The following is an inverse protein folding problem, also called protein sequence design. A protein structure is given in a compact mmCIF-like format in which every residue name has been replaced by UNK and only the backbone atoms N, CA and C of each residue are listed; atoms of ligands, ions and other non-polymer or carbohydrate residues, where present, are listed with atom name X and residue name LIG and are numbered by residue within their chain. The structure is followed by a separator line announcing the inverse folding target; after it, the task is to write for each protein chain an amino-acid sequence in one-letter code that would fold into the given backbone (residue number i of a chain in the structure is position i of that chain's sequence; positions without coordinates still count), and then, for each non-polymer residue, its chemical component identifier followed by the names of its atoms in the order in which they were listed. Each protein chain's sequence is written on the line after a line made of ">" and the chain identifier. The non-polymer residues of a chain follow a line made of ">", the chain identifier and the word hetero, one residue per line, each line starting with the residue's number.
data_IF_597955624445
#
_entry.id   IF_597955624445
#
_cell.length_a   1.000
_cell.length_b   1.000
_cell.length_c   1.000
_cell.angle_alpha   90.00
_cell.angle_beta   90.00
_cell.angle_gamma   90.00
#
_symmetry.space_group_name_H-M   'P 1'
#
loop_
_entity.id
_entity.type
_entity.pdbx_description
1 polymer ?
#
# COMPACT_ATOMS: atom_id res chain seq x y z
N UNK A 1 -7.40 33.18 -23.99
CA UNK A 1 -6.08 32.94 -23.01
C UNK A 1 -6.52 32.22 -22.64
N UNK A 2 -5.83 30.55 -22.48
CA UNK A 2 -5.77 29.51 -22.13
C UNK A 2 -4.55 29.89 -20.96
N UNK A 3 -4.49 30.12 -19.78
CA UNK A 3 -3.32 30.24 -19.01
C UNK A 3 -2.78 28.70 -18.74
N UNK A 4 -1.37 28.38 -19.43
CA UNK A 4 -0.72 27.14 -18.59
C UNK A 4 -0.65 26.94 -17.37
N UNK A 5 -1.65 26.36 -16.70
CA UNK A 5 -1.98 25.92 -15.32
C UNK A 5 -2.61 25.03 -15.27
N UNK A 6 -1.91 23.72 -14.49
CA UNK A 6 -3.30 22.51 -14.07
C UNK A 6 -4.52 23.18 -13.60
N UNK A 7 -5.34 22.26 -13.61
CA UNK A 7 -6.67 22.33 -13.27
C UNK A 7 -7.01 21.20 -12.50
N UNK A 8 -8.02 21.43 -11.28
CA UNK A 8 -8.68 20.60 -10.65
C UNK A 8 -9.82 20.41 -11.57
N UNK A 9 -10.86 19.22 -11.52
CA UNK A 9 -11.74 18.98 -12.52
C UNK A 9 -12.70 18.17 -11.99
N UNK A 10 -13.64 18.42 -12.09
CA UNK A 10 -15.07 17.13 -11.56
C UNK A 10 -16.07 16.70 -13.22
N UNK A 11 -15.54 15.65 -13.32
CA UNK A 11 -16.46 14.67 -14.44
C UNK A 11 -17.64 14.16 -14.19
N UNK A 12 -18.82 13.91 -14.54
CA UNK A 12 -19.33 12.60 -14.66
C UNK A 12 -20.55 12.68 -15.99
N UNK A 13 -21.20 11.31 -15.90
CA UNK A 13 -22.03 10.91 -16.56
C UNK A 13 -23.57 11.66 -16.69
N UNK A 14 -23.75 12.58 -18.28
CA UNK A 14 -24.52 13.27 -18.43
C UNK A 14 -26.21 13.09 -17.93
N UNK A 15 -26.65 13.69 -17.14
CA UNK A 15 -27.85 13.60 -16.86
C UNK A 15 -27.97 12.41 -15.59
N UNK A 16 -27.10 12.33 -15.06
CA UNK A 16 -26.61 10.85 -13.66
C UNK A 16 -25.81 12.12 -12.69
N UNK A 17 -26.13 11.88 -11.63
CA UNK A 17 -25.97 12.46 -10.01
C UNK A 17 -24.60 12.04 -9.76
N UNK A 18 -23.66 10.55 -10.36
CA UNK A 18 -22.25 9.90 -10.43
C UNK A 18 -22.47 8.95 -10.99
N UNK A 19 -21.06 8.26 -10.96
CA UNK A 19 -20.31 8.20 -10.49
C UNK A 19 -19.68 9.58 -10.75
N UNK A 20 -18.36 10.06 -10.11
CA UNK A 20 -17.70 11.61 -9.88
C UNK A 20 -16.27 11.11 -10.15
N UNK A 21 -15.62 11.70 -11.21
CA UNK A 21 -14.00 11.48 -11.25
C UNK A 21 -13.74 13.15 -10.39
N UNK A 22 -12.36 12.92 -9.61
CA UNK A 22 -12.45 14.44 -9.39
C UNK A 22 -10.85 13.78 -9.90
N UNK A 23 -9.99 14.62 -10.83
CA UNK A 23 -8.94 14.97 -10.81
C UNK A 23 -7.89 15.89 -11.12
N UNK A 24 -6.68 16.15 -11.44
CA UNK A 24 -6.49 17.40 -12.10
C UNK A 24 -5.61 16.75 -13.42
N UNK A 25 -5.04 18.49 -14.80
CA UNK A 25 -5.12 17.61 -15.71
C UNK A 25 -4.59 19.36 -16.05
N UNK A 26 -3.30 19.43 -17.09
CA UNK A 26 -3.30 20.77 -17.85
C UNK A 26 -3.90 20.65 -18.93
N UNK A 27 -4.66 19.55 -19.38
CA UNK A 27 -5.71 20.14 -20.41
C UNK A 27 -7.17 19.04 -19.78
N UNK A 28 -8.10 19.88 -19.60
CA UNK A 28 -9.24 18.97 -19.01
C UNK A 28 -9.76 18.18 -20.43
N UNK A 29 -9.91 18.50 -21.42
CA UNK A 29 -10.77 18.86 -22.75
C UNK A 29 -10.07 17.45 -23.66
N UNK A 30 -9.04 17.33 -23.49
CA UNK A 30 -8.23 15.62 -24.13
C UNK A 30 -8.77 14.27 -23.05
N UNK A 31 -8.34 15.30 -21.70
CA UNK A 31 -8.44 14.07 -20.73
C UNK A 31 -9.77 13.55 -20.25
N UNK A 32 -11.13 14.48 -20.70
CA UNK A 32 -12.68 14.43 -21.05
C UNK A 32 -12.82 13.21 -22.06
N UNK A 33 -11.87 13.50 -23.38
CA UNK A 33 -11.87 12.68 -24.43
C UNK A 33 -11.28 11.43 -24.40
N UNK A 34 -10.02 11.11 -23.57
CA UNK A 34 -9.59 9.82 -23.14
C UNK A 34 -10.36 8.96 -22.45
N UNK A 35 -11.43 9.62 -21.59
CA UNK A 35 -12.17 9.19 -20.19
C UNK A 35 -13.48 8.26 -21.16
N UNK A 36 -14.02 9.23 -22.08
CA UNK A 36 -14.90 8.89 -22.94
C UNK A 36 -15.20 8.07 -23.67
N UNK A 37 -13.73 7.35 -24.14
CA UNK A 37 -13.74 5.99 -25.16
C UNK A 37 -13.48 5.08 -24.71
N UNK A 38 -13.32 4.99 -22.90
CA UNK A 38 -13.77 3.66 -22.10
C UNK A 38 -15.35 3.52 -21.39
N UNK A 39 -16.07 5.05 -21.70
CA UNK A 39 -17.17 4.86 -20.72
C UNK A 39 -18.58 4.56 -21.44
N UNK A 40 -19.06 3.32 -21.53
CA UNK A 40 -20.65 3.28 -21.25
C UNK A 40 -21.38 4.48 -21.91
N UNK A 41 -21.25 5.55 -21.07
CA UNK A 41 -21.91 6.93 -20.83
C UNK A 41 -21.01 8.06 -21.33
N UNK A 42 -21.84 8.74 -21.66
CA UNK A 42 -21.28 10.17 -22.20
C UNK A 42 -21.06 10.97 -21.29
N UNK A 43 -19.94 11.24 -20.85
CA UNK A 43 -19.30 11.93 -19.79
C UNK A 43 -19.45 14.05 -19.82
N UNK A 44 -19.83 14.53 -19.20
CA UNK A 44 -19.29 16.21 -19.25
C UNK A 44 -18.63 16.00 -17.73
N UNK A 45 -17.64 17.01 -17.86
CA UNK A 45 -16.74 17.90 -17.22
C UNK A 45 -18.26 19.14 -16.85
N UNK A 46 -18.45 19.12 -15.13
CA UNK A 46 -19.23 19.69 -14.59
C UNK A 46 -18.74 20.80 -13.67
N UNK A 47 -17.33 20.87 -13.38
CA UNK A 47 -17.01 22.19 -12.66
C UNK A 47 -15.11 21.70 -13.19
N UNK A 48 -14.40 23.26 -13.54
CA UNK A 48 -13.00 23.54 -13.29
C UNK A 48 -12.11 24.73 -12.48
N UNK A 49 -11.29 24.36 -12.26
CA UNK A 49 -10.57 25.56 -11.45
C UNK A 49 -8.88 25.51 -11.00
N UNK A 50 -8.46 26.50 -11.63
CA UNK A 50 -7.15 26.32 -11.59
C UNK A 50 -6.34 25.61 -9.96
N UNK A 51 -5.59 24.87 -9.78
CA UNK A 51 -4.70 23.66 -8.84
C UNK A 51 -3.86 23.22 -9.27
N UNK A 52 -3.24 22.20 -8.46
CA UNK A 52 -2.40 21.33 -8.18
C UNK A 52 -2.72 20.08 -7.95
N UNK A 53 -1.59 18.88 -7.81
CA UNK A 53 -2.05 17.52 -7.34
C UNK A 53 -1.99 17.82 -5.76
N UNK A 54 -1.24 19.02 -5.10
CA UNK A 54 -1.52 19.02 -3.58
C UNK A 54 -3.44 19.15 -3.25
N UNK A 55 -3.94 20.17 -4.26
CA UNK A 55 -5.01 20.30 -4.11
C UNK A 55 -6.03 19.50 -4.30
N UNK A 56 -6.23 18.70 -5.55
CA UNK A 56 -5.93 16.95 -5.63
C UNK A 56 -6.17 16.07 -4.65
N UNK A 57 -5.26 16.16 -4.02
CA UNK A 57 -4.76 14.69 -2.63
C UNK A 57 -5.47 15.33 -1.71
N UNK A 58 -6.20 16.66 -1.55
CA UNK A 58 -6.63 16.91 -0.49
C UNK A 58 -8.07 16.57 -0.16
N UNK A 59 -8.91 17.17 -1.80
CA UNK A 59 -10.07 16.69 -1.86
C UNK A 59 -10.14 15.00 -2.00
N UNK A 60 -9.50 14.00 -2.31
CA UNK A 60 -9.64 12.87 -2.32
C UNK A 60 -9.40 12.39 -1.19
N UNK A 61 -8.78 12.59 0.03
CA UNK A 61 -8.43 12.88 1.14
C UNK A 61 -10.12 12.92 2.03
N UNK A 62 -10.93 13.90 1.93
CA UNK A 62 -11.96 14.69 1.97
C UNK A 62 -13.23 13.58 1.82
N UNK A 63 -13.42 12.99 0.85
CA UNK A 63 -14.00 12.17 -0.13
C UNK A 63 -13.27 10.40 -0.16
N UNK A 64 -12.58 10.80 0.71
CA UNK A 64 -11.88 9.13 0.90
C UNK A 64 -12.82 7.94 0.71
N UNK A 65 -14.32 8.00 1.81
CA UNK A 65 -14.99 7.17 2.41
C UNK A 65 -15.93 7.13 1.06
N UNK A 66 -16.41 8.03 0.67
CA UNK A 66 -16.46 8.00 -1.31
C UNK A 66 -15.81 7.41 -2.46
N UNK A 67 -14.93 7.08 -2.24
CA UNK A 67 -13.75 6.21 -3.00
C UNK A 67 -14.55 4.97 -3.72
N UNK A 68 -14.73 5.04 -4.86
CA UNK A 68 -15.07 3.66 -5.39
C UNK A 68 -13.94 3.22 -6.45
N UNK A 69 -13.41 3.50 -7.39
CA UNK A 69 -12.16 3.04 -7.70
C UNK A 69 -11.17 4.03 -8.84
N UNK A 70 -9.86 3.43 -8.82
CA UNK A 70 -9.53 4.57 -9.23
C UNK A 70 -9.18 6.03 -8.60
N UNK A 71 -9.93 7.39 -9.45
CA UNK A 71 -10.44 8.15 -9.02
C UNK A 71 -11.75 9.01 -8.90
N UNK A 72 -12.65 7.62 -9.20
CA UNK A 72 -13.91 7.82 -9.46
C UNK A 72 -14.45 7.69 -7.67
N UNK A 73 -15.65 8.26 -7.33
CA UNK A 73 -16.43 8.56 -6.33
C UNK A 73 -17.67 8.04 -6.28
N UNK A 74 -18.43 7.74 -5.27
CA UNK A 74 -19.88 7.57 -5.40
C UNK A 74 -20.34 8.46 -5.36
N UNK A 75 -21.57 8.91 -5.79
CA UNK A 75 -22.65 10.38 -5.22
C UNK A 75 -22.83 10.20 -4.06
N UNK A 76 -22.31 10.34 -2.30
CA UNK A 76 -22.18 10.80 -1.19
C UNK A 76 -22.99 12.04 -1.39
N UNK A 77 -23.60 12.18 -0.22
CA UNK A 77 -24.44 13.61 0.39
C UNK A 77 -23.27 14.62 0.38
N UNK A 78 -21.81 14.31 0.95
CA UNK A 78 -21.42 15.32 1.39
C UNK A 78 -20.71 16.09 -0.43
N UNK A 79 -20.41 14.63 -0.88
CA UNK A 79 -19.88 15.41 -2.14
C UNK A 79 -20.86 16.07 -3.38
N UNK A 80 -21.88 15.75 -3.42
CA UNK A 80 -22.84 15.76 -4.19
C UNK A 80 -23.67 17.54 -3.36
N UNK A 81 -23.05 17.92 -1.77
CA UNK A 81 -23.52 18.79 -1.58
C UNK A 81 -22.19 19.90 -1.89
N UNK A 82 -21.32 19.77 -2.24
CA UNK A 82 -20.11 20.24 -2.79
C UNK A 82 -20.41 20.90 -3.81
N UNK A 83 -20.87 19.33 -4.91
CA UNK A 83 -20.63 19.82 -6.55
C UNK A 83 -21.80 20.40 -6.62
N UNK A 84 -23.00 20.61 -5.83
CA UNK A 84 -24.40 21.74 -5.92
C UNK A 84 -23.60 23.07 -5.65
N UNK A 85 -22.64 23.37 -4.93
CA UNK A 85 -22.28 24.65 -4.56
C UNK A 85 -21.29 25.03 -6.25
N UNK A 86 -20.47 24.08 -6.22
CA UNK A 86 -19.51 24.26 -7.17
C UNK A 86 -19.91 24.68 -8.25
N UNK A 87 -21.35 24.09 -9.19
CA UNK A 87 -22.04 24.48 -10.10
C UNK A 87 -22.96 25.73 -9.72
N UNK A 88 -22.89 26.01 -8.77
CA UNK A 88 -23.63 27.37 -8.51
C UNK A 88 -22.65 28.74 -8.41
N UNK A 89 -21.23 28.62 -8.74
CA UNK A 89 -20.10 29.47 -8.78
C UNK A 89 -19.23 29.31 -8.11
N UNK A 90 -19.34 28.94 -6.98
CA UNK A 90 -18.58 28.67 -5.61
C UNK A 90 -16.80 27.85 -5.98
N UNK A 91 -15.92 28.62 -5.57
CA UNK A 91 -14.67 28.14 -5.21
C UNK A 91 -14.26 26.55 -4.60
N UNK A 92 -13.54 25.68 -4.85
CA UNK A 92 -13.29 24.61 -4.41
C UNK A 92 -12.71 25.03 -2.90
N UNK A 93 -12.63 26.20 -2.46
CA UNK A 93 -11.63 26.79 -1.05
C UNK A 93 -12.81 26.95 -0.40
N UNK A 94 -14.57 27.49 -0.60
CA UNK A 94 -15.86 27.82 0.02
C UNK A 94 -16.53 26.60 0.35
N UNK A 95 -16.36 25.88 -1.30
CA UNK A 95 -17.76 24.86 -1.38
C UNK A 95 -16.79 23.27 -0.43
N UNK A 96 -15.95 23.48 -0.48
CA UNK A 96 -15.18 21.73 0.11
C UNK A 96 -14.49 22.25 1.26
N UNK A 97 -14.62 21.77 2.41
CA UNK A 97 -14.21 22.22 3.75
C UNK A 97 -12.92 20.91 3.85
N UNK A 98 -11.86 21.82 3.11
CA UNK A 98 -10.40 20.67 3.43
C UNK A 98 -9.64 20.28 4.38
N UNK A 99 -10.44 20.85 5.75
CA UNK A 99 -9.90 20.19 6.94
C UNK A 99 -10.54 19.07 7.43
N UNK A 100 -11.96 18.63 6.68
CA UNK A 100 -12.40 17.43 6.83
C UNK A 100 -12.22 16.37 6.55
N UNK A 101 -11.19 15.65 6.95
CA UNK A 101 -10.29 14.57 6.60
C UNK A 101 -10.98 13.31 7.04
N UNK A 102 -10.93 12.44 6.20
CA UNK A 102 -11.89 11.09 5.98
C UNK A 102 -10.90 9.76 5.81
N UNK A 103 -9.71 10.55 5.78
CA UNK A 103 -8.65 8.99 5.59
C UNK A 103 -7.86 9.61 4.39
N UNK A 104 -7.04 8.29 3.66
CA UNK A 104 -7.10 7.93 2.32
C UNK A 104 -7.55 6.80 2.05
N UNK A 105 -7.38 7.13 0.07
CA UNK A 105 -8.07 6.35 -0.03
C UNK A 105 -7.30 5.20 -0.06
N UNK A 106 -5.87 4.84 0.22
CA UNK A 106 -5.67 3.47 0.58
C UNK A 106 -5.89 2.79 1.82
N UNK A 107 -6.32 3.43 2.86
CA UNK A 107 -6.50 3.37 4.16
C UNK A 107 -8.20 2.73 4.31
N UNK A 108 -9.28 3.95 3.36
CA UNK A 108 -10.33 3.45 3.78
C UNK A 108 -10.62 2.24 2.59
N UNK A 109 -9.74 1.75 1.81
CA UNK A 109 -10.49 0.54 0.84
C UNK A 109 -9.81 -0.64 1.61
N UNK A 110 -8.69 -1.21 2.45
CA UNK A 110 -7.71 -1.57 3.03
C UNK A 110 -9.28 -2.44 3.95
N UNK A 111 -9.34 -3.39 3.56
CA UNK A 111 -10.25 -4.50 4.48
C UNK A 111 -9.07 -4.49 5.55
N UNK A 112 -9.76 -4.77 6.81
CA UNK A 112 -9.23 -5.25 8.12
C UNK A 112 -8.34 -5.80 7.98
N UNK A 113 -7.01 -6.34 8.13
CA UNK A 113 -6.38 -7.94 8.36
C UNK A 113 -6.31 -8.56 8.88
N UNK A 114 -7.00 -10.02 8.97
CA UNK A 114 -7.27 -10.66 9.61
C UNK A 114 -5.80 -10.69 10.79
N UNK A 115 -6.44 -10.67 12.26
CA UNK A 115 -5.01 -10.45 12.73
C UNK A 115 -4.02 -12.13 12.54
N UNK A 116 -2.67 -11.84 12.55
CA UNK A 116 -2.03 -12.99 12.12
C UNK A 116 -1.77 -14.03 13.84
N UNK A 117 -2.06 -15.04 13.40
CA UNK A 117 -2.05 -16.28 14.41
C UNK A 117 -0.54 -15.91 15.32
N UNK A 118 -0.73 -16.29 16.43
CA UNK A 118 0.22 -16.09 17.62
C UNK A 118 1.56 -16.65 17.09
N UNK A 119 1.31 -17.89 16.72
CA UNK A 119 2.19 -18.59 16.12
C UNK A 119 3.26 -18.26 14.85
N UNK A 120 2.84 -17.78 14.01
CA UNK A 120 3.58 -16.64 12.99
C UNK A 120 3.76 -15.43 13.81
N UNK A 121 3.67 -14.92 14.60
CA UNK A 121 5.03 -13.50 15.19
C UNK A 121 5.49 -14.53 15.67
N UNK A 122 5.15 -15.70 16.54
CA UNK A 122 6.72 -16.34 17.05
C UNK A 122 7.52 -16.83 15.99
N UNK A 123 6.94 -17.35 15.09
CA UNK A 123 7.56 -17.97 13.75
C UNK A 123 8.74 -16.82 13.02
N UNK A 124 7.97 -15.67 12.78
CA UNK A 124 8.24 -14.45 12.58
C UNK A 124 9.48 -13.73 12.93
N UNK A 125 9.51 -13.82 14.44
CA UNK A 125 10.79 -13.15 15.42
C UNK A 125 12.26 -13.95 15.04
N UNK A 126 11.67 -15.32 15.19
CA UNK A 126 12.69 -16.30 15.17
C UNK A 126 13.33 -16.32 13.43
N UNK A 127 12.80 -15.78 12.57
CA UNK A 127 13.27 -16.09 11.19
C UNK A 127 14.00 -14.46 11.49
N UNK A 128 13.64 -13.55 11.95
CA UNK A 128 14.21 -12.30 12.09
C UNK A 128 15.83 -12.38 12.51
N UNK A 129 15.63 -13.00 13.75
CA UNK A 129 16.73 -12.77 14.71
C UNK A 129 17.78 -13.76 14.14
N UNK A 130 17.55 -14.80 12.90
CA UNK A 130 18.41 -15.53 12.65
C UNK A 130 19.12 -15.13 11.66
N UNK A 131 18.17 -14.35 10.38
CA UNK A 131 18.56 -13.44 9.58
C UNK A 131 19.70 -12.10 10.44
N UNK A 132 19.92 -11.62 11.25
CA UNK A 132 20.40 -10.70 11.92
C UNK A 132 22.22 -11.60 12.44
N UNK A 133 21.39 -12.69 12.76
CA UNK A 133 22.42 -13.71 13.57
C UNK A 133 23.25 -14.03 12.77
N UNK A 134 22.89 -14.31 11.21
CA UNK A 134 23.63 -14.91 10.15
C UNK A 134 24.46 -13.44 9.51
N UNK A 135 24.00 -12.29 9.43
CA UNK A 135 24.78 -11.08 9.22
C UNK A 135 25.76 -10.74 10.07
N UNK A 136 25.78 -10.71 11.07
CA UNK A 136 26.58 -10.73 12.39
C UNK A 136 27.66 -11.74 12.29
N UNK A 137 27.17 -13.02 11.85
CA UNK A 137 28.44 -13.77 11.86
C UNK A 137 29.23 -13.73 10.25
N UNK A 138 28.38 -13.12 9.46
CA UNK A 138 28.99 -12.92 7.58
C UNK A 138 30.14 -11.79 8.24
N UNK A 139 29.80 -10.61 8.84
CA UNK A 139 30.53 -9.40 9.34
C UNK A 139 31.56 -9.38 9.90
N UNK A 140 31.00 -10.85 10.84
CA UNK A 140 32.40 -10.81 11.51
C UNK A 140 33.63 -11.99 11.26
N UNK A 141 33.25 -12.77 9.72
CA UNK A 141 34.09 -13.57 9.02
C UNK A 141 34.80 -13.28 8.40
N UNK A 142 34.14 -12.23 7.69
CA UNK A 142 34.42 -11.84 6.16
C UNK A 142 33.60 -12.87 5.03
N UNK A 143 33.08 -13.84 5.63
CA UNK A 143 32.38 -15.06 4.96
C UNK A 143 30.84 -15.01 4.51
N UNK A 144 30.34 -15.54 3.36
CA UNK A 144 28.83 -15.61 3.09
C UNK A 144 28.64 -17.19 3.77
N UNK A 145 27.75 -16.86 4.63
CA UNK A 145 27.01 -17.75 5.61
C UNK A 145 25.94 -18.31 5.50
N UNK A 146 25.67 -19.74 5.70
CA UNK A 146 23.88 -20.27 5.40
C UNK A 146 23.68 -21.13 6.89
N UNK A 147 22.51 -20.80 6.73
CA UNK A 147 21.93 -21.41 7.97
C UNK A 147 22.40 -22.60 7.95
N UNK A 148 22.08 -23.49 9.19
CA UNK A 148 22.08 -25.24 9.41
C UNK A 148 20.85 -25.64 8.37
N UNK A 149 21.12 -27.43 7.89
CA UNK A 149 20.18 -27.97 7.20
C UNK A 149 18.96 -27.90 8.60
N UNK A 150 19.53 -28.43 9.46
CA UNK A 150 18.15 -28.74 10.67
C UNK A 150 17.37 -27.88 10.82
N UNK A 151 18.13 -26.49 11.09
CA UNK A 151 17.53 -25.04 11.68
C UNK A 151 16.40 -25.05 10.40
N UNK A 152 17.15 -24.75 9.06
CA UNK A 152 16.11 -24.41 8.26
C UNK A 152 14.87 -25.85 8.09
N UNK A 153 15.17 -26.73 8.15
CA UNK A 153 14.02 -28.12 8.49
C UNK A 153 12.88 -27.60 9.63
N UNK A 154 13.49 -26.73 10.58
CA UNK A 154 12.81 -26.76 11.93
C UNK A 154 11.84 -25.42 11.59
N UNK A 155 12.28 -24.17 10.56
CA UNK A 155 11.95 -23.58 10.48
C UNK A 155 10.41 -23.81 9.09
N UNK A 156 10.78 -24.91 8.26
CA UNK A 156 9.44 -25.22 7.29
C UNK A 156 8.66 -25.73 7.43
N UNK A 157 9.04 -26.33 8.42
CA UNK A 157 8.03 -27.41 9.14
C UNK A 157 6.97 -26.41 10.35
N UNK A 158 7.84 -25.44 10.71
CA UNK A 158 6.88 -24.65 11.38
C UNK A 158 6.14 -23.75 10.70
N UNK A 159 6.58 -23.06 10.04
CA UNK A 159 5.52 -22.64 9.18
C UNK A 159 4.26 -23.68 7.98
N UNK A 160 4.45 -24.47 7.89
CA UNK A 160 3.41 -25.86 7.47
C UNK A 160 3.35 -25.05 5.80
N UNK A 161 1.94 -25.44 5.67
CA UNK A 161 1.60 -24.56 4.67
C UNK A 161 0.63 -23.40 4.94
N UNK A 162 0.81 -22.69 5.79
CA UNK A 162 -0.25 -21.84 6.26
C UNK A 162 -0.51 -20.53 4.60
N UNK A 163 0.62 -20.39 4.19
CA UNK A 163 0.35 -19.40 3.00
C UNK A 163 -0.55 -20.17 2.12
N UNK A 164 -0.40 -21.44 2.00
CA UNK A 164 -1.78 -22.23 1.16
C UNK A 164 -2.79 -22.40 1.69
N UNK A 165 -3.27 -21.72 3.04
CA UNK A 165 -4.21 -22.15 4.51
C UNK A 165 -4.90 -23.65 4.56
N UNK A 166 -3.47 -23.90 4.45
CA UNK A 166 -4.06 -25.23 5.42
C UNK A 166 -3.30 -25.35 7.02
N UNK A 167 -3.65 -26.09 7.68
CA UNK A 167 -3.43 -26.09 9.45
C UNK A 167 -2.47 -27.38 9.76
N UNK A 168 -1.37 -27.46 9.14
CA UNK A 168 -0.27 -28.49 9.36
C UNK A 168 0.72 -27.96 9.90
N UNK A 169 0.70 -26.73 10.38
CA UNK A 169 2.17 -26.02 11.16
C UNK A 169 2.14 -26.58 12.61
N UNK A 170 3.36 -26.76 11.95
CA UNK A 170 3.93 -27.97 13.66
C UNK A 170 4.83 -26.82 14.87
N UNK A 171 3.88 -26.69 15.53
CA UNK A 171 5.19 -26.14 16.44
C UNK A 171 6.21 -26.73 17.01
N UNK A 172 7.77 -25.98 17.12
CA UNK A 172 8.82 -26.52 16.98
C UNK A 172 8.62 -27.44 19.00
N UNK A 173 9.30 -28.29 19.17
CA UNK A 173 9.61 -28.93 20.35
C UNK A 173 10.20 -28.19 21.20
N UNK A 174 10.69 -28.50 22.56
CA UNK A 174 11.43 -27.87 23.73
C UNK A 174 12.73 -27.83 22.65
N UNK A 175 13.49 -28.55 22.46
CA UNK A 175 14.46 -29.43 22.15
C UNK A 175 14.90 -28.23 20.53
N UNK A 176 14.01 -28.56 19.60
CA UNK A 176 14.37 -27.43 18.52
C UNK A 176 14.20 -26.08 18.98
N UNK A 177 13.67 -25.10 19.95
CA UNK A 177 13.85 -24.11 20.54
C UNK A 177 14.99 -23.47 21.14
N UNK A 178 15.60 -24.92 22.19
CA UNK A 178 17.27 -24.66 22.14
C UNK A 178 17.86 -24.73 21.18
N UNK A 179 18.28 -25.52 20.07
CA UNK A 179 18.35 -25.49 18.57
C UNK A 179 18.62 -24.36 18.16
N UNK A 180 17.62 -24.14 18.05
CA UNK A 180 17.27 -22.27 17.11
C UNK A 180 17.98 -21.30 18.69
N UNK A 181 17.41 -21.60 19.73
CA UNK A 181 18.50 -20.62 20.81
C UNK A 181 19.71 -20.50 20.44
N UNK A 182 20.65 -22.11 20.79
CA UNK A 182 22.12 -22.00 20.65
C UNK A 182 22.67 -21.22 19.07
N UNK A 183 22.16 -21.40 18.04
CA UNK A 183 22.55 -20.92 16.82
C UNK A 183 21.88 -19.40 16.68
N UNK A 184 21.29 -18.83 17.19
CA UNK A 184 21.25 -17.60 17.25
C UNK A 184 22.45 -16.90 18.20
N UNK A 185 22.85 -17.57 19.50
CA UNK A 185 23.29 -17.00 20.74
C UNK A 185 25.30 -17.46 20.31
N UNK A 186 25.44 -18.03 19.07
CA UNK A 186 26.35 -18.25 18.24
C UNK A 186 26.50 -18.67 16.69
N UNK A 187 26.19 -17.88 16.10
CA UNK A 187 25.63 -17.79 14.75
C UNK A 187 27.22 -18.33 13.94
N UNK A 188 28.31 -17.47 14.68
CA UNK A 188 29.91 -18.10 13.76
C UNK A 188 30.43 -19.04 14.17
N UNK A 189 29.59 -20.27 15.36
CA UNK A 189 30.45 -21.46 15.42
C UNK A 189 29.12 -22.87 14.55
N UNK A 190 28.24 -22.15 14.34
CA UNK A 190 26.97 -23.12 13.87
C UNK A 190 26.66 -22.73 12.51
N UNK A 191 26.91 -21.53 11.80
CA UNK A 191 26.36 -21.41 10.31
C UNK A 191 27.19 -21.74 9.65
N UNK A 192 26.61 -22.77 8.64
CA UNK A 192 27.42 -22.87 7.18
C UNK A 192 28.41 -22.35 6.25
N UNK A 193 29.71 -22.52 5.85
CA UNK A 193 30.33 -21.18 5.13
C UNK A 193 30.24 -22.13 4.19
N UNK A 194 29.70 -20.77 2.94
CA UNK A 194 29.23 -21.15 1.26
C UNK A 194 30.08 -20.42 0.08
N UNK A 195 31.08 -19.73 0.70
CA UNK A 195 31.91 -19.05 0.00
C UNK A 195 33.12 -17.83 0.66
N UNK A 196 33.76 -17.09 0.51
CA UNK A 196 34.47 -16.44 1.09
C UNK A 196 33.87 -14.87 -0.07
N UNK A 197 33.72 -13.54 0.69
CA UNK A 197 33.56 -12.54 0.62
C UNK A 197 34.91 -11.90 -0.21
N UNK A 198 35.03 -12.20 -1.69
CA UNK A 198 36.43 -11.46 -2.40
C UNK A 198 36.05 -10.01 -2.14
N UNK A 199 37.27 -9.60 -1.68
CA UNK A 199 37.77 -8.34 -1.13
C UNK A 199 37.80 -7.69 -3.09
N UNK A 200 37.15 -7.00 -3.18
CA UNK A 200 37.57 -6.15 -4.05
C UNK A 200 38.24 -4.94 -4.06
N UNK A 201 39.50 -5.59 -4.62
CA UNK A 201 40.57 -4.47 -4.62
C UNK A 201 40.40 -2.92 -4.83
N UNK A 202 40.90 -1.82 -4.19
CA UNK A 202 40.43 -0.77 -4.26
C UNK A 202 41.48 -0.04 -5.04
#
# INVERSE_FOLDING_TARGET
>A
MTTKGRNIYFIRPVGMLGPIKIGCSTCVDERLEALATWSPFKLEVIYTEPGNYTLEKQIHEVFADYHSHREWFHPGERLLVAVGRLLGGEKIATAINLSDYHGTIRNVTRKPRKPIPEFQKELKSYEFQLIWAERKAEQATGSYLKKPSDVSAILERWKGSYAKKRADAVRPTEAEFSRLHEVIRDPVSHFVLIGTRRQVAA
#
